data_IF_475540281548
#
_entry.id   IF_475540281548
#
_cell.length_a   1.000
_cell.length_b   1.000
_cell.length_c   1.000
_cell.angle_alpha   90.00
_cell.angle_beta   90.00
_cell.angle_gamma   90.00
#
_symmetry.space_group_name_H-M   'P 1'
#
loop_
_entity.id
_entity.type
_entity.pdbx_description
1 polymer ?
#
# COMPACT_ATOMS: atom_id res chain seq x y z
N UNK A 1 -3.82 17.65 -8.92
CA UNK A 1 -4.28 17.57 -7.24
C UNK A 1 -3.30 16.46 -7.21
N UNK A 2 -3.20 16.38 -5.96
CA UNK A 2 -2.01 15.36 -4.99
C UNK A 2 -3.30 14.22 -4.62
N UNK A 3 -3.76 12.95 -5.08
CA UNK A 3 -3.99 11.94 -4.07
C UNK A 3 -3.72 11.17 -3.40
N UNK A 4 -4.62 11.28 -1.91
CA UNK A 4 -3.13 10.85 -0.68
C UNK A 4 -4.36 9.73 -0.29
N UNK A 5 -3.70 8.47 0.15
CA UNK A 5 -4.12 7.48 0.76
C UNK A 5 -3.46 7.19 1.83
N UNK A 6 -4.25 6.48 3.32
CA UNK A 6 -3.93 6.09 4.72
C UNK A 6 -3.07 4.81 4.74
N UNK A 7 -1.98 4.75 5.09
CA UNK A 7 -1.65 3.66 5.52
C UNK A 7 -1.01 3.36 6.83
N UNK A 8 -0.82 2.54 7.21
CA UNK A 8 -0.62 2.15 8.72
C UNK A 8 0.72 1.32 8.35
N UNK A 9 1.82 1.89 9.62
CA UNK A 9 2.96 0.90 9.63
C UNK A 9 2.70 -0.73 10.40
N UNK A 10 3.35 -1.80 9.78
CA UNK A 10 3.95 -2.54 10.60
C UNK A 10 4.37 -3.00 11.20
N UNK A 11 4.50 -3.75 12.03
CA UNK A 11 5.13 -4.03 13.35
C UNK A 11 5.30 -5.52 13.55
N UNK A 12 4.35 -6.22 13.07
CA UNK A 12 4.71 -7.45 13.12
C UNK A 12 4.42 -8.43 11.69
N UNK A 13 5.46 -9.53 11.75
CA UNK A 13 5.20 -9.91 10.49
C UNK A 13 5.29 -11.28 10.22
N UNK A 14 4.01 -11.99 11.42
CA UNK A 14 3.94 -13.47 11.89
C UNK A 14 2.63 -13.66 10.67
N UNK A 15 2.44 -14.91 10.31
CA UNK A 15 1.30 -15.41 9.47
C UNK A 15 0.28 -14.70 9.60
N UNK A 16 -0.02 -15.00 10.47
CA UNK A 16 -1.13 -14.63 11.87
C UNK A 16 -1.80 -13.52 11.72
N UNK A 17 -0.35 -12.57 11.27
CA UNK A 17 -1.19 -10.85 11.64
C UNK A 17 -1.39 -10.57 9.97
N UNK A 18 -0.83 -11.15 9.14
CA UNK A 18 -0.93 -11.00 7.45
C UNK A 18 -2.25 -11.82 7.46
N UNK A 19 -3.20 -12.41 8.15
CA UNK A 19 -4.32 -13.44 7.95
C UNK A 19 -5.04 -12.36 8.25
N UNK A 20 -4.78 -11.61 9.33
CA UNK A 20 -5.99 -10.92 10.55
C UNK A 20 -5.94 -9.44 9.66
N UNK A 21 -4.95 -9.26 8.99
CA UNK A 21 -4.85 -7.92 7.92
C UNK A 21 -6.33 -8.00 6.75
N UNK A 22 -5.67 -9.27 6.56
CA UNK A 22 -6.78 -9.39 5.01
C UNK A 22 -7.80 -9.72 5.45
N UNK A 23 -8.81 -10.48 6.16
CA UNK A 23 -9.98 -10.75 7.35
C UNK A 23 -10.14 -9.34 7.48
N UNK A 24 -9.16 -8.06 7.65
CA UNK A 24 -10.38 -6.72 8.09
C UNK A 24 -10.15 -6.24 6.78
N UNK A 25 -9.90 -6.35 5.82
CA UNK A 25 -10.22 -5.81 4.11
C UNK A 25 -8.92 -4.91 3.97
N UNK A 26 -7.72 -5.15 4.42
CA UNK A 26 -6.09 -4.52 4.36
C UNK A 26 -5.59 -5.53 3.61
N UNK A 27 -4.46 -4.96 3.13
CA UNK A 27 -3.19 -5.93 2.28
C UNK A 27 -2.23 -5.24 2.90
N UNK A 28 -1.01 -6.08 2.84
CA UNK A 28 0.65 -5.73 2.92
C UNK A 28 1.21 -5.02 1.98
N UNK A 29 1.38 -3.81 2.31
CA UNK A 29 2.65 -3.24 1.32
C UNK A 29 3.97 -3.04 1.94
N UNK A 30 4.55 -2.15 0.73
CA UNK A 30 6.05 -1.85 1.35
C UNK A 30 6.40 -0.42 0.55
N UNK A 31 7.11 0.12 1.40
CA UNK A 31 7.55 1.56 0.40
C UNK A 31 8.74 1.58 0.20
N UNK A 32 9.50 1.57 -0.06
CA UNK A 32 10.91 2.27 -0.72
C UNK A 32 11.77 3.35 -1.59
N UNK A 33 13.11 3.46 -1.62
CA UNK A 33 13.06 4.44 -2.18
C UNK A 33 14.68 4.70 -2.11
N UNK A 34 15.31 5.55 -2.64
CA UNK A 34 16.82 5.35 -3.16
C UNK A 34 17.58 5.89 -1.96
N UNK A 35 16.95 6.93 -0.93
CA UNK A 35 17.36 7.36 0.43
C UNK A 35 16.47 6.69 1.56
N UNK A 36 15.46 6.02 1.56
CA UNK A 36 14.65 5.52 2.44
C UNK A 36 14.99 3.67 2.58
N UNK A 37 14.80 3.55 3.57
CA UNK A 37 14.68 2.44 3.81
C UNK A 37 13.45 1.12 3.39
N UNK A 38 13.19 0.07 3.33
CA UNK A 38 12.08 -0.22 3.17
C UNK A 38 11.29 -0.21 4.72
N UNK A 39 9.74 0.63 4.13
CA UNK A 39 8.96 0.41 5.19
C UNK A 39 8.04 -0.60 5.12
N UNK A 40 7.41 -1.81 5.81
CA UNK A 40 6.50 -2.33 5.82
C UNK A 40 5.36 -2.02 5.85
N UNK A 41 4.18 -1.81 5.51
CA UNK A 41 2.84 -1.10 5.86
C UNK A 41 1.20 -1.94 5.40
N UNK A 42 0.35 -1.37 5.64
CA UNK A 42 -0.33 -2.44 5.36
C UNK A 42 -1.85 -1.06 5.02
N UNK A 43 -2.77 -1.44 3.94
CA UNK A 43 -3.93 -0.40 3.35
C UNK A 43 -4.89 -0.74 3.58
N UNK A 44 -5.58 -0.37 3.62
CA UNK A 44 -7.51 -0.90 3.03
C UNK A 44 -7.35 -1.36 1.76
N UNK A 45 -8.15 -2.21 1.16
CA UNK A 45 -8.35 -2.11 -0.32
C UNK A 45 -9.01 -1.77 -0.51
N UNK A 46 -10.68 -1.27 -0.50
CA UNK A 46 -11.17 -0.81 -1.05
C UNK A 46 -10.61 0.87 -1.11
N UNK A 47 -10.13 0.95 -0.38
CA UNK A 47 -9.80 3.01 -0.30
C UNK A 47 -8.47 2.72 -1.50
N UNK A 48 -7.40 1.49 -1.59
CA UNK A 48 -6.80 1.44 -2.41
C UNK A 48 -6.94 1.42 -4.00
N UNK A 49 -8.65 0.37 -4.19
CA UNK A 49 -8.77 -0.02 -5.60
C UNK A 49 -9.46 1.59 -5.56
N UNK A 50 -10.15 2.18 -4.78
CA UNK A 50 -10.74 4.23 -5.28
C UNK A 50 -9.51 5.09 -5.42
N UNK A 51 -8.31 5.11 -5.05
CA UNK A 51 -7.34 5.64 -5.03
C UNK A 51 -6.86 5.40 -6.69
N UNK A 52 -6.31 4.33 -6.73
CA UNK A 52 -5.95 3.96 -8.32
C UNK A 52 -6.74 4.46 -9.34
N UNK A 53 -8.07 4.06 -9.06
CA UNK A 53 -9.12 4.51 -9.94
C UNK A 53 -8.72 6.08 -10.51
N UNK A 54 -8.70 7.25 -9.53
CA UNK A 54 -8.46 8.40 -9.66
C UNK A 54 -7.30 8.81 -10.06
N UNK A 55 -6.46 7.91 -9.54
CA UNK A 55 -5.04 8.58 -9.98
C UNK A 55 -4.26 7.85 -11.04
N UNK A 56 -4.85 6.55 -11.44
CA UNK A 56 -4.05 5.76 -12.54
C UNK A 56 -2.95 5.40 -12.03
N UNK A 57 -2.33 4.20 -13.05
CA UNK A 57 -0.95 3.41 -12.64
C UNK A 57 0.06 3.71 -12.27
N UNK A 58 0.02 5.10 -13.06
CA UNK A 58 1.49 5.68 -13.10
C UNK A 58 1.37 6.80 -12.49
N UNK A 59 0.17 7.30 -11.91
CA UNK A 59 -0.22 8.36 -10.98
C UNK A 59 1.18 8.79 -9.55
N UNK A 60 1.43 10.12 -9.32
CA UNK A 60 2.14 9.86 -8.04
C UNK A 60 0.90 10.41 -7.30
N UNK A 61 1.20 9.58 -6.02
CA UNK A 61 0.13 9.37 -4.76
C UNK A 61 1.14 9.39 -3.69
N UNK A 62 0.27 10.60 -2.86
CA UNK A 62 1.04 11.06 -1.29
C UNK A 62 0.48 9.86 -0.49
N UNK A 63 1.59 8.86 0.00
CA UNK A 63 1.05 8.13 1.24
C UNK A 63 1.47 8.44 2.53
N UNK A 64 0.21 8.65 3.42
CA UNK A 64 0.16 8.73 5.08
C UNK A 64 0.84 8.03 5.72
N UNK A 65 1.73 8.08 5.92
CA UNK A 65 2.06 6.86 7.07
C UNK A 65 2.74 7.14 8.90
N UNK A 66 1.50 6.92 9.45
CA UNK A 66 1.03 7.52 10.53
C UNK A 66 1.43 9.37 10.58
N UNK A 67 2.71 9.72 11.17
CA UNK A 67 3.09 11.18 11.08
C UNK A 67 3.82 11.50 9.71
N UNK A 68 3.83 10.46 9.38
CA UNK A 68 4.77 10.83 7.97
C UNK A 68 4.33 10.83 6.45
N UNK A 69 4.64 11.40 5.48
CA UNK A 69 3.67 11.66 4.27
C UNK A 69 4.93 11.28 3.16
N UNK A 70 4.38 10.98 2.25
CA UNK A 70 5.42 10.35 1.02
C UNK A 70 5.26 10.32 0.44
N UNK A 71 6.26 11.16 -1.10
CA UNK A 71 5.54 11.22 -2.24
C UNK A 71 5.76 9.81 -3.21
N UNK A 72 4.72 9.04 -3.64
CA UNK A 72 5.13 7.72 -3.49
C UNK A 72 4.33 7.13 -5.26
N UNK A 73 5.03 5.72 -5.95
CA UNK A 73 4.38 6.09 -7.34
C UNK A 73 4.12 4.48 -7.39
N UNK A 74 2.71 3.66 -7.47
CA UNK A 74 2.92 2.66 -7.75
C UNK A 74 3.60 1.51 -8.51
N UNK A 75 4.87 0.71 -7.86
CA UNK A 75 5.80 0.22 -8.71
C UNK A 75 5.11 -1.29 -9.27
N UNK A 76 4.69 -2.20 -8.26
CA UNK A 76 3.50 -3.07 -8.71
C UNK A 76 2.61 -3.47 -7.85
N UNK A 77 2.16 -4.33 -8.19
CA UNK A 77 0.45 -4.79 -7.38
C UNK A 77 0.45 -6.37 -7.46
N UNK A 78 0.30 -7.22 -6.61
CA UNK A 78 0.08 -8.43 -6.77
C UNK A 78 -1.62 -8.71 -6.30
N UNK A 79 -2.03 -9.34 -7.02
CA UNK A 79 -3.66 -10.22 -6.69
C UNK A 79 -3.44 -11.41 -7.23
N UNK A 80 -4.38 -12.18 -6.06
CA UNK A 80 -5.18 -13.07 -6.18
C UNK A 80 -5.92 -12.95 -7.82
N UNK A 81 -5.95 -13.68 -8.58
CA UNK A 81 -6.90 -13.98 -9.07
C UNK A 81 -8.28 -15.22 -9.45
N UNK A 82 -7.98 -15.92 -8.33
CA UNK A 82 -9.36 -16.66 -8.16
C UNK A 82 -10.22 -15.88 -6.88
N UNK A 83 -9.59 -15.16 -6.06
CA UNK A 83 -10.55 -14.52 -4.98
C UNK A 83 -10.32 -12.91 -5.52
N UNK A 84 -10.09 -12.79 -6.64
CA UNK A 84 -10.04 -11.00 -7.01
C UNK A 84 -9.64 -10.01 -5.80
N UNK A 85 -8.36 -10.47 -5.16
CA UNK A 85 -8.23 -9.71 -3.74
C UNK A 85 -6.47 -9.24 -4.11
N UNK A 86 -6.56 -7.72 -3.99
CA UNK A 86 -4.82 -7.75 -3.99
C UNK A 86 -4.21 -8.39 -2.52
N UNK A 87 -2.76 -8.62 -2.65
CA UNK A 87 -2.44 -9.72 -1.99
C UNK A 87 -0.86 -8.56 -1.17
N UNK A 88 -0.53 -7.91 -2.10
CA UNK A 88 0.65 -7.11 -2.18
C UNK A 88 0.81 -5.97 -2.53
N UNK A 89 1.42 -4.92 -2.22
CA UNK A 89 2.31 -3.69 -3.12
C UNK A 89 2.99 -3.17 -3.08
N UNK A 90 3.52 -2.90 -3.66
CA UNK A 90 5.56 -1.97 -4.04
C UNK A 90 4.78 -0.65 -4.51
N UNK A 91 5.26 0.22 -3.26
CA UNK A 91 5.50 1.48 -3.93
C UNK A 91 6.99 2.05 -3.47
N UNK A 92 7.13 2.79 -4.72
CA UNK A 92 8.68 3.52 -4.88
C UNK A 92 8.36 5.25 -4.36
N UNK A 93 9.40 5.85 -3.74
CA UNK A 93 9.38 6.88 -3.51
C UNK A 93 10.04 7.65 -4.36
N UNK A 94 9.51 8.79 -4.85
CA UNK A 94 9.75 9.98 -5.72
C UNK A 94 10.18 10.79 -5.38
#
# INVERSE_FOLDING_TARGET
MSISIQANKRTDFKNSTNRKIRDEGNFPAVVYGNKTESTPIYLNSADFIKTIREAGRNGVLTLQVDKQKYSVMLHDIQTDPLKNEIVHADFQVV
#
